data_IF_828110221316
#
_entry.id   IF_828110221316
#
_cell.length_a   1.000
_cell.length_b   1.000
_cell.length_c   1.000
_cell.angle_alpha   90.00
_cell.angle_beta   90.00
_cell.angle_gamma   90.00
#
_symmetry.space_group_name_H-M   'P 1'
#
loop_
_entity.id
_entity.type
_entity.pdbx_description
1 polymer ?
#
# COMPACT_ATOMS: atom_id res chain seq x y z
N UNK A 1 2.67 -4.40 17.65
CA UNK A 1 4.01 -4.13 16.60
C UNK A 1 5.13 -3.35 17.45
N UNK A 2 5.98 -4.28 17.53
CA UNK A 2 7.30 -3.64 18.25
C UNK A 2 7.67 -2.61 17.40
N UNK A 3 8.48 -1.28 17.73
CA UNK A 3 8.59 -0.62 16.78
C UNK A 3 10.39 -0.66 16.47
N UNK A 4 10.49 -1.22 15.61
CA UNK A 4 11.53 -1.47 15.08
C UNK A 4 12.69 -0.56 14.85
N UNK A 5 12.23 0.96 14.81
CA UNK A 5 13.27 2.09 14.46
C UNK A 5 13.31 1.84 13.48
N UNK A 6 12.59 1.72 12.32
CA UNK A 6 12.29 2.04 10.55
C UNK A 6 11.93 2.95 10.76
N UNK A 7 11.79 3.63 8.98
CA UNK A 7 11.34 4.40 8.58
C UNK A 7 9.34 4.32 8.84
N UNK A 8 8.58 4.87 9.22
CA UNK A 8 7.04 4.40 8.84
C UNK A 8 6.61 4.33 7.24
N UNK A 9 6.61 3.43 6.61
CA UNK A 9 5.49 3.00 5.15
C UNK A 9 4.93 4.47 4.94
N UNK A 10 4.21 4.94 5.51
CA UNK A 10 2.71 5.75 5.34
C UNK A 10 4.70 7.21 5.30
N UNK A 11 5.34 7.47 6.46
CA UNK A 11 6.24 8.33 5.65
C UNK A 11 7.29 8.37 4.64
N UNK A 12 7.37 6.70 4.24
CA UNK A 12 7.93 6.48 3.02
C UNK A 12 7.00 7.21 1.67
N UNK A 13 5.72 6.99 1.87
CA UNK A 13 5.48 7.45 0.58
C UNK A 13 4.50 8.53 0.97
N UNK A 14 4.69 9.24 1.54
CA UNK A 14 3.65 10.49 1.79
C UNK A 14 4.36 11.37 0.88
N UNK A 15 5.64 11.52 0.18
CA UNK A 15 6.59 12.77 -0.76
C UNK A 15 6.02 12.17 -2.42
N UNK A 16 5.66 10.57 -2.30
CA UNK A 16 5.30 10.49 -3.78
C UNK A 16 3.69 10.51 -3.79
N UNK A 17 2.77 10.43 -2.81
CA UNK A 17 1.25 10.28 -2.99
C UNK A 17 0.14 11.53 -3.41
N UNK A 18 -0.16 11.06 -4.08
CA UNK A 18 -1.36 12.52 -4.35
C UNK A 18 -1.87 13.57 -3.30
N UNK A 19 -2.79 14.24 -3.52
CA UNK A 19 -3.52 15.28 -3.13
C UNK A 19 -4.26 14.16 -1.94
N UNK A 20 -5.51 13.41 -2.98
CA UNK A 20 -6.23 12.88 -2.87
C UNK A 20 -5.59 11.49 -1.25
N UNK A 21 -4.63 10.97 -1.78
CA UNK A 21 -3.87 9.83 -0.91
C UNK A 21 -3.51 10.53 0.14
N UNK A 22 -2.96 11.38 -0.26
CA UNK A 22 -2.42 12.11 1.24
C UNK A 22 -3.32 12.38 2.23
N UNK A 23 -4.79 13.09 2.08
CA UNK A 23 -5.76 13.21 2.86
C UNK A 23 -6.00 12.03 3.42
N UNK A 24 -6.14 10.94 2.75
CA UNK A 24 -6.68 9.93 3.28
C UNK A 24 -5.79 9.58 4.41
N UNK A 25 -4.25 9.36 4.08
CA UNK A 25 -3.23 9.11 5.54
C UNK A 25 -3.71 10.04 6.38
N UNK A 26 -3.66 11.06 6.42
CA UNK A 26 -4.07 12.49 7.42
C UNK A 26 -5.09 11.80 8.10
N UNK A 27 -6.58 11.36 7.64
CA UNK A 27 -7.55 11.48 8.09
C UNK A 27 -7.27 9.49 9.15
N UNK A 28 -6.59 8.68 8.52
CA UNK A 28 -6.00 7.94 8.88
C UNK A 28 -5.11 7.96 10.72
N UNK A 29 -4.27 8.94 10.42
CA UNK A 29 -3.43 9.60 11.71
C UNK A 29 -4.06 10.10 12.82
N UNK A 30 -5.19 10.46 12.02
CA UNK A 30 -6.44 11.60 13.04
C UNK A 30 -6.87 10.45 13.87
N UNK A 31 -7.71 9.46 12.95
CA UNK A 31 -8.16 8.42 13.82
C UNK A 31 -7.10 7.89 14.86
N UNK A 32 -6.10 7.48 14.39
CA UNK A 32 -5.07 6.70 15.56
C UNK A 32 -5.13 7.70 16.47
N UNK A 33 -4.97 8.80 16.19
CA UNK A 33 -4.53 9.89 17.64
C UNK A 33 -6.12 9.77 18.92
N UNK A 34 -6.82 10.24 18.27
CA UNK A 34 -8.08 9.92 18.78
C UNK A 34 -8.42 8.13 19.51
N UNK A 35 -8.70 7.04 18.74
CA UNK A 35 -8.79 6.10 19.37
C UNK A 35 -7.67 5.27 20.49
N UNK A 36 -6.27 6.29 20.41
CA UNK A 36 -5.24 5.69 20.88
C UNK A 36 -4.91 4.28 20.69
N UNK A 37 -5.26 3.79 19.19
CA UNK A 37 -4.95 2.78 18.74
C UNK A 37 -5.14 2.58 17.17
N UNK A 38 -4.73 0.86 16.56
CA UNK A 38 -4.62 0.52 15.34
C UNK A 38 -6.37 1.26 14.57
N UNK A 39 -6.30 1.93 13.38
CA UNK A 39 -7.40 2.16 12.72
C UNK A 39 -7.13 1.52 11.74
N UNK A 40 -7.24 2.12 10.37
CA UNK A 40 -7.02 0.99 8.84
C UNK A 40 -6.46 0.38 8.49
N UNK A 41 -5.34 0.43 9.12
CA UNK A 41 -3.84 0.62 8.26
C UNK A 41 -2.95 -0.19 9.99
N UNK A 42 -2.52 -1.60 9.59
CA UNK A 42 -2.07 -2.09 10.68
C UNK A 42 -0.71 -3.07 9.96
N UNK A 43 -0.59 -2.56 9.23
CA UNK A 43 0.13 -3.30 8.53
C UNK A 43 1.55 -2.61 7.45
N UNK A 44 2.86 -2.89 6.89
CA UNK A 44 3.28 -2.06 5.87
C UNK A 44 2.74 -2.31 4.04
N UNK A 45 2.09 -1.54 4.42
CA UNK A 45 1.42 -0.83 2.68
C UNK A 45 2.62 -1.23 1.75
N UNK A 46 3.51 -0.68 1.84
CA UNK A 46 4.26 -0.85 0.66
C UNK A 46 4.94 -2.38 0.30
N UNK A 47 4.93 -2.99 1.13
CA UNK A 47 5.44 -4.57 0.71
C UNK A 47 4.20 -5.52 0.87
N UNK A 48 2.77 -4.96 1.50
CA UNK A 48 1.94 -5.75 2.19
C UNK A 48 2.55 -7.19 3.18
N UNK A 49 3.32 -7.08 4.13
CA UNK A 49 4.16 -7.93 4.56
C UNK A 49 4.79 -7.40 5.72
N UNK A 50 5.06 -8.55 6.91
CA UNK A 50 5.63 -8.85 8.48
C UNK A 50 6.96 -8.19 8.42
N UNK A 51 7.39 -8.65 7.61
CA UNK A 51 9.15 -8.65 7.27
C UNK A 51 9.62 -8.26 6.12
N UNK A 52 11.02 -8.09 6.03
CA UNK A 52 11.32 -7.55 5.64
C UNK A 52 12.19 -8.60 4.12
N UNK A 53 12.22 -10.02 4.73
CA UNK A 53 12.44 -10.77 4.01
C UNK A 53 11.45 -11.24 2.94
N UNK A 54 12.01 -10.65 1.46
CA UNK A 54 11.40 -10.94 0.03
C UNK A 54 11.74 -11.81 -0.90
N UNK A 55 11.51 -12.87 -1.24
CA UNK A 55 12.09 -13.55 -2.88
C UNK A 55 11.28 -13.49 -3.62
N UNK A 56 11.49 -13.83 -4.69
CA UNK A 56 11.49 -13.99 -5.83
C UNK A 56 9.91 -12.78 -6.61
N UNK A 57 10.79 -11.83 -6.37
CA UNK A 57 10.53 -10.02 -6.39
C UNK A 57 10.35 -9.98 -8.19
N UNK A 58 9.27 -9.46 -8.44
CA UNK A 58 9.01 -8.97 -10.11
C UNK A 58 8.05 -7.53 -10.51
N UNK A 59 8.51 -6.95 -11.09
CA UNK A 59 8.04 -5.79 -11.46
C UNK A 59 7.19 -5.38 -12.69
N UNK A 60 6.42 -4.71 -12.95
CA UNK A 60 5.48 -4.50 -14.10
C UNK A 60 4.87 -3.29 -13.97
N UNK A 61 4.91 -2.99 -15.31
CA UNK A 61 3.78 -1.88 -15.34
C UNK A 61 2.60 -2.13 -16.75
N UNK A 62 1.48 -1.38 -16.43
CA UNK A 62 0.71 -1.29 -17.12
C UNK A 62 -0.76 -0.35 -16.89
N UNK A 63 -2.01 -0.60 -17.58
CA UNK A 63 -3.24 0.07 -17.12
C UNK A 63 -4.08 -0.84 -16.66
N UNK A 64 -4.86 -0.10 -15.56
CA UNK A 64 -6.10 -0.94 -14.81
C UNK A 64 -6.96 -0.14 -14.03
N UNK A 65 -8.12 -0.60 -14.86
CA UNK A 65 -9.38 0.76 -14.93
C UNK A 65 -9.01 2.19 -15.13
N UNK A 66 -8.17 2.06 -16.35
CA UNK A 66 -7.81 3.65 -17.09
C UNK A 66 -7.38 4.41 -16.47
N UNK A 67 -6.65 3.93 -15.08
CA UNK A 67 -5.61 4.33 -14.21
C UNK A 67 -4.12 3.48 -14.60
N UNK A 68 -2.60 4.50 -14.80
CA UNK A 68 -1.26 3.75 -15.13
C UNK A 68 -1.38 3.35 -13.66
N UNK A 69 -0.87 1.80 -13.53
CA UNK A 69 -0.52 1.10 -12.60
C UNK A 69 1.06 0.35 -13.02
N UNK A 70 1.54 0.36 -11.60
CA UNK A 70 2.62 -0.28 -11.49
C UNK A 70 2.40 -1.61 -10.57
N UNK A 71 2.88 -2.77 -10.78
CA UNK A 71 2.53 -4.44 -10.00
C UNK A 71 3.99 -4.63 -9.25
N UNK A 72 3.96 -4.87 -8.15
CA UNK A 72 5.01 -5.48 -7.45
C UNK A 72 4.51 -6.64 -7.15
N UNK A 73 5.30 -7.98 -7.59
CA UNK A 73 4.72 -8.91 -6.63
C UNK A 73 6.07 -10.31 -6.15
N UNK A 74 5.80 -10.71 -5.23
CA UNK A 74 7.12 -11.36 -4.66
C UNK A 74 6.24 -12.28 -3.64
N UNK A 75 7.95 -12.74 -2.42
CA UNK A 75 7.30 -13.86 -1.86
C UNK A 75 7.19 -13.11 -0.32
N UNK A 76 6.46 -13.31 0.82
CA UNK A 76 6.86 -13.02 2.42
C UNK A 76 5.65 -13.35 2.94
N UNK A 77 5.79 -14.53 3.61
CA UNK A 77 4.64 -15.35 4.06
C UNK A 77 3.63 -16.95 3.01
N UNK A 78 3.68 -15.83 1.84
CA UNK A 78 2.83 -16.11 0.81
C UNK A 78 3.21 -15.25 -0.66
N UNK A 79 2.34 -15.15 -1.39
CA UNK A 79 2.25 -14.77 -2.63
C UNK A 79 1.87 -13.29 -2.10
N UNK A 80 2.28 -12.39 -2.72
CA UNK A 80 1.41 -10.85 -2.44
C UNK A 80 2.18 -9.97 -3.74
N UNK A 81 0.85 -9.32 -3.80
CA UNK A 81 0.99 -8.82 -5.14
C UNK A 81 0.54 -6.96 -4.55
N UNK A 82 1.61 -6.09 -4.92
CA UNK A 82 1.31 -4.84 -4.56
C UNK A 82 0.92 -3.61 -5.80
N UNK A 83 -0.23 -3.24 -5.83
CA UNK A 83 -0.59 -2.43 -7.29
C UNK A 83 -0.63 -1.23 -6.71
N UNK A 84 0.45 -0.43 -6.99
CA UNK A 84 0.22 1.23 -6.97
C UNK A 84 -0.46 1.96 -8.85
N UNK A 85 -1.33 2.76 -8.01
CA UNK A 85 -1.89 3.83 -8.80
C UNK A 85 -1.57 4.88 -9.35
N UNK A 86 -1.20 5.33 -10.37
CA UNK A 86 -0.95 6.94 -10.80
C UNK A 86 -1.91 7.46 -11.39
N UNK A 87 -1.84 9.18 -10.79
CA UNK A 87 -2.61 9.84 -11.09
C UNK A 87 -1.64 11.08 -11.69
N UNK A 88 -1.61 11.76 -12.83
CA UNK A 88 -0.86 12.99 -12.93
C UNK A 88 -1.13 14.47 -12.46
N UNK A 89 -0.34 14.98 -11.26
CA UNK A 89 -1.02 16.29 -10.69
C UNK A 89 0.12 17.04 -11.21
N UNK A 90 -0.20 18.09 -11.88
CA UNK A 90 0.77 19.29 -12.59
C UNK A 90 1.89 18.90 -13.00
N UNK A 91 1.94 17.68 -14.17
CA UNK A 91 2.80 17.72 -14.69
C UNK A 91 3.89 16.44 -13.86
N UNK A 92 3.38 16.19 -12.45
CA UNK A 92 3.98 15.20 -12.11
C UNK A 92 3.56 13.64 -11.75
N UNK A 93 3.75 12.12 -11.69
CA UNK A 93 3.20 11.04 -11.26
C UNK A 93 3.17 11.34 -9.82
N UNK A 94 1.85 10.83 -9.51
CA UNK A 94 1.97 10.78 -8.01
C UNK A 94 1.05 9.22 -7.55
N UNK A 95 1.56 8.74 -6.37
CA UNK A 95 1.00 7.50 -6.21
C UNK A 95 -0.81 7.77 -5.74
N UNK A 96 -1.82 7.30 -5.94
CA UNK A 96 -2.96 7.81 -5.74
C UNK A 96 -3.89 6.74 -5.17
N UNK A 97 -3.36 5.18 -5.33
CA UNK A 97 -4.29 4.22 -4.54
C UNK A 97 -3.22 3.57 -4.48
N UNK A 98 -3.10 2.47 -3.75
CA UNK A 98 -2.50 1.21 -3.20
C UNK A 98 -3.54 -0.03 -2.91
N UNK A 99 -2.90 -0.97 -3.72
CA UNK A 99 -3.91 -2.09 -3.74
C UNK A 99 -3.19 -3.49 -3.24
N UNK A 100 -3.30 -3.73 -1.69
CA UNK A 100 -2.35 -4.84 -1.58
C UNK A 100 -3.03 -6.18 -1.77
N UNK A 101 -2.56 -7.50 -1.86
CA UNK A 101 -3.29 -8.61 -2.69
C UNK A 101 -2.48 -9.42 -1.68
N UNK A 102 -2.94 -10.38 -1.12
CA UNK A 102 -2.33 -11.67 -0.37
C UNK A 102 -3.33 -12.40 -1.08
N UNK A 103 -2.54 -13.61 -1.48
CA UNK A 103 -2.81 -15.21 -2.04
C UNK A 103 -2.70 -16.08 -1.78
N UNK A 104 -3.47 -17.35 -1.52
CA UNK A 104 -3.61 -18.44 -1.34
C UNK A 104 -2.30 -19.24 -1.67
N UNK A 105 -2.12 -20.39 -1.31
CA UNK A 105 -0.98 -21.73 -2.27
C UNK A 105 -1.81 -21.78 -3.29
N UNK A 106 -2.79 -21.79 -3.72
CA UNK A 106 -3.31 -22.28 -5.11
C UNK A 106 -4.01 -21.32 -6.04
N UNK A 107 -3.51 -20.13 -5.88
CA UNK A 107 -3.30 -18.42 -6.50
C UNK A 107 -4.62 -18.10 -6.32
N UNK A 108 -5.25 -18.81 -5.44
CA UNK A 108 -7.00 -17.73 -5.17
C UNK A 108 -6.57 -16.61 -4.64
N UNK A 109 -7.05 -15.46 -4.27
CA UNK A 109 -6.91 -14.36 -3.94
C UNK A 109 -7.57 -14.77 -1.91
N UNK A 110 -6.82 -14.67 -1.44
CA UNK A 110 -6.93 -14.59 -0.03
C UNK A 110 -7.17 -13.31 0.79
N UNK A 111 -6.48 -12.29 0.79
CA UNK A 111 -6.95 -11.19 0.84
C UNK A 111 -6.94 -9.83 -0.04
N UNK A 112 -7.62 -8.66 -0.04
CA UNK A 112 -7.36 -7.82 -0.67
C UNK A 112 -7.79 -6.13 -0.10
N UNK A 113 -6.80 -5.45 -0.08
CA UNK A 113 -7.14 -3.89 0.72
C UNK A 113 -7.06 -2.86 -0.31
N UNK A 114 -7.94 -1.95 -0.38
CA UNK A 114 -7.37 -0.88 -1.02
C UNK A 114 -7.01 0.07 -0.32
N UNK A 115 -5.90 1.12 0.03
CA UNK A 115 -5.65 1.70 1.04
C UNK A 115 -6.29 3.06 1.02
N UNK A 116 -6.30 3.89 0.07
CA UNK A 116 -7.15 4.87 -0.13
C UNK A 116 -9.01 4.91 0.02
N UNK A 117 -9.14 3.67 -0.56
CA UNK A 117 -10.79 3.34 -0.05
C UNK A 117 -10.67 2.91 1.19
N UNK A 118 -10.18 2.34 2.03
CA UNK A 118 -10.65 2.07 3.23
C UNK A 118 -10.32 3.17 4.26
N UNK A 119 -9.35 4.33 3.84
CA UNK A 119 -9.20 5.41 4.68
C UNK A 119 -10.29 6.70 4.36
N UNK A 120 -11.75 6.25 3.48
CA UNK A 120 -11.87 7.43 3.30
C UNK A 120 -12.97 7.80 4.68
#
# INVERSE_FOLDING_TARGET
>A
AENLGGPSALDLILPYASKSLKSAIQKNAECERREQGICAIDFDIIINGQDWNLSRFDLSNGVKNSLPVVSATFYNGGRNKVNYFFVNEKGTWKIDEIEAIHYNADGSVESRFKLKQELR
#
